data_IF_497364185184
#
_entry.id   IF_497364185184
#
_cell.length_a   1.000
_cell.length_b   1.000
_cell.length_c   1.000
_cell.angle_alpha   90.00
_cell.angle_beta   90.00
_cell.angle_gamma   90.00
#
_symmetry.space_group_name_H-M   'P 1'
#
loop_
_entity.id
_entity.type
_entity.pdbx_description
1 polymer ?
#
# COMPACT_ATOMS: atom_id res chain seq x y z
N UNK A 1 52.26 -26.14 25.57
CA UNK A 1 51.71 -25.24 26.87
C UNK A 1 52.15 -23.48 27.52
N UNK A 2 51.99 -22.77 26.88
CA UNK A 2 52.30 -21.27 26.71
C UNK A 2 52.24 -20.96 28.40
N UNK A 3 53.16 -21.23 29.62
CA UNK A 3 53.31 -20.69 30.84
C UNK A 3 53.78 -19.64 30.66
N UNK A 4 53.05 -18.14 30.92
CA UNK A 4 53.25 -16.65 31.04
C UNK A 4 52.66 -16.45 32.32
N UNK A 5 53.30 -15.71 32.98
CA UNK A 5 52.64 -15.26 34.56
C UNK A 5 51.80 -13.89 34.10
N UNK A 6 51.52 -14.43 32.57
CA UNK A 6 50.52 -12.68 32.27
C UNK A 6 49.37 -13.28 31.76
N UNK A 7 49.07 -14.62 31.48
CA UNK A 7 48.04 -15.25 30.92
C UNK A 7 46.68 -14.80 31.39
N UNK A 8 46.23 -15.07 32.57
CA UNK A 8 44.85 -14.51 33.28
C UNK A 8 44.91 -13.21 33.18
N UNK A 9 46.06 -12.03 33.56
CA UNK A 9 45.62 -11.08 33.02
C UNK A 9 45.26 -10.54 31.43
N UNK A 10 46.19 -11.23 31.05
CA UNK A 10 45.51 -10.98 28.93
C UNK A 10 44.78 -11.81 28.87
N UNK A 11 43.89 -12.63 29.67
CA UNK A 11 42.48 -13.39 29.20
C UNK A 11 41.77 -12.02 29.61
N UNK A 12 41.53 -11.55 30.67
CA UNK A 12 40.97 -10.77 31.35
C UNK A 12 40.66 -9.61 30.58
N UNK A 13 41.59 -8.60 30.41
CA UNK A 13 41.82 -7.72 29.16
C UNK A 13 40.95 -8.01 28.10
N UNK A 14 41.36 -9.59 27.56
CA UNK A 14 40.42 -9.45 26.19
C UNK A 14 39.29 -9.86 26.17
N UNK A 15 38.67 -10.35 27.22
CA UNK A 15 37.31 -10.72 27.88
C UNK A 15 36.43 -9.35 28.14
N UNK A 16 37.15 -8.32 28.95
CA UNK A 16 36.90 -6.80 29.07
C UNK A 16 37.09 -6.38 27.82
N UNK A 17 37.64 -6.45 26.58
CA UNK A 17 37.54 -5.33 25.72
C UNK A 17 36.24 -6.46 24.36
N UNK A 18 36.21 -7.55 24.32
CA UNK A 18 34.70 -8.31 23.81
C UNK A 18 33.40 -7.71 24.69
N UNK A 19 33.62 -7.57 25.99
CA UNK A 19 32.33 -7.37 26.62
C UNK A 19 32.30 -5.62 25.97
N UNK A 20 33.21 -4.50 26.29
CA UNK A 20 32.98 -3.26 26.01
C UNK A 20 32.35 -3.62 24.22
N UNK A 21 32.82 -3.85 23.45
CA UNK A 21 32.73 -4.18 21.86
C UNK A 21 31.02 -5.00 21.62
N UNK A 22 30.97 -5.58 22.22
CA UNK A 22 29.52 -6.48 22.59
C UNK A 22 28.28 -5.50 23.23
N UNK A 23 28.89 -4.54 24.12
CA UNK A 23 27.80 -2.98 24.79
C UNK A 23 28.07 -2.52 24.16
N UNK A 24 28.60 -2.07 22.83
CA UNK A 24 29.02 -0.98 21.97
C UNK A 24 27.92 -1.46 20.41
N UNK A 25 28.20 -2.51 20.67
CA UNK A 25 27.09 -3.22 19.07
C UNK A 25 25.84 -3.22 19.67
N UNK A 26 25.20 -3.59 20.83
CA UNK A 26 23.90 -3.64 21.43
C UNK A 26 23.35 -2.21 21.15
N UNK A 27 24.27 -1.34 21.90
CA UNK A 27 23.74 0.37 21.96
C UNK A 27 23.91 0.91 20.46
N UNK A 28 24.45 0.58 19.33
CA UNK A 28 25.17 1.01 17.85
C UNK A 28 23.97 2.46 17.56
N UNK A 29 22.48 2.33 17.75
CA UNK A 29 22.08 3.39 17.62
C UNK A 29 21.30 3.99 18.24
N UNK A 30 22.26 4.38 19.11
CA UNK A 30 22.77 5.63 20.45
C UNK A 30 24.00 6.17 20.04
N UNK A 31 24.67 5.75 19.21
CA UNK A 31 25.95 6.05 18.53
C UNK A 31 26.09 6.28 16.70
N UNK A 32 24.98 6.23 16.45
CA UNK A 32 24.21 6.67 15.15
C UNK A 32 24.82 5.43 14.24
N UNK A 33 24.99 3.81 14.48
CA UNK A 33 25.45 3.03 13.93
C UNK A 33 24.19 1.92 13.74
N UNK A 34 23.16 2.87 12.42
CA UNK A 34 22.42 1.83 11.76
C UNK A 34 22.62 0.35 11.71
N UNK A 35 22.22 -0.99 11.92
CA UNK A 35 22.20 -2.11 11.07
C UNK A 35 22.35 -2.04 9.84
N UNK A 36 23.32 -2.40 9.45
CA UNK A 36 23.79 -2.79 7.32
C UNK A 36 22.61 -3.81 7.57
N UNK A 37 21.72 -3.19 7.16
CA UNK A 37 20.42 -4.55 6.17
C UNK A 37 21.24 -4.69 5.19
N UNK A 38 21.60 -5.16 4.75
CA UNK A 38 22.20 -6.17 3.33
C UNK A 38 20.75 -5.25 3.16
N UNK A 39 20.05 -5.17 1.87
CA UNK A 39 18.84 -5.37 0.69
C UNK A 39 19.04 -6.69 0.73
N UNK A 40 17.82 -7.37 0.87
CA UNK A 40 17.71 -8.56 0.47
C UNK A 40 17.75 -8.97 -0.85
N UNK A 41 17.98 -10.21 -0.94
CA UNK A 41 18.39 -10.58 -3.09
C UNK A 41 17.47 -10.49 -3.54
N UNK A 42 16.33 -10.53 -3.09
CA UNK A 42 14.92 -10.12 -4.06
C UNK A 42 14.68 -8.79 -4.55
N UNK A 43 15.29 -8.01 -3.59
CA UNK A 43 14.89 -6.64 -3.99
C UNK A 43 14.66 -6.07 -5.42
N UNK A 44 16.66 -6.35 -5.06
CA UNK A 44 17.59 -5.79 -6.55
C UNK A 44 17.42 -6.45 -7.67
N UNK A 45 16.51 -7.88 -7.60
CA UNK A 45 16.44 -9.01 -8.80
C UNK A 45 15.21 -8.70 -9.80
N UNK A 46 14.26 -8.72 -8.44
CA UNK A 46 12.23 -8.98 -8.71
C UNK A 46 12.11 -7.10 -9.15
N UNK A 47 12.54 -6.48 -7.91
CA UNK A 47 11.97 -5.26 -7.81
C UNK A 47 13.29 -4.03 -8.24
N UNK A 48 13.57 -4.43 -9.97
CA UNK A 48 14.26 -3.09 -10.46
C UNK A 48 13.66 -2.22 -11.04
N UNK A 49 13.03 -1.41 -10.60
CA UNK A 49 12.15 -0.17 -11.20
C UNK A 49 12.28 -0.05 -12.18
N UNK A 50 13.71 0.07 -13.07
CA UNK A 50 14.06 0.43 -14.43
C UNK A 50 13.98 -0.30 -15.25
N UNK A 51 13.38 -1.53 -14.86
CA UNK A 51 12.79 -1.98 -16.52
C UNK A 51 11.86 -2.96 -16.01
N UNK A 52 11.22 -3.76 -17.41
CA UNK A 52 9.99 -4.44 -17.13
C UNK A 52 10.87 -6.14 -16.78
N UNK A 53 10.44 -6.54 -16.21
CA UNK A 53 10.96 -8.11 -15.56
C UNK A 53 9.99 -8.99 -16.25
N UNK A 54 10.62 -10.16 -16.63
CA UNK A 54 9.46 -11.70 -17.01
C UNK A 54 9.43 -12.52 -16.07
N UNK A 55 8.10 -12.89 -16.09
CA UNK A 55 7.91 -13.97 -15.38
C UNK A 55 6.89 -14.97 -16.07
N UNK A 56 7.60 -16.33 -17.15
CA UNK A 56 6.82 -16.99 -17.12
C UNK A 56 6.21 -18.13 -16.03
N UNK A 57 4.85 -18.56 -15.81
CA UNK A 57 4.03 -19.53 -15.48
C UNK A 57 3.96 -20.95 -16.12
N UNK A 58 4.78 -21.66 -15.62
CA UNK A 58 4.65 -23.24 -16.04
C UNK A 58 3.53 -23.73 -15.21
N UNK A 59 2.32 -24.48 -15.90
CA UNK A 59 1.46 -25.01 -15.00
C UNK A 59 0.76 -26.18 -15.96
N UNK A 60 0.59 -26.98 -15.55
CA UNK A 60 0.17 -28.37 -16.63
C UNK A 60 -1.51 -27.97 -17.28
N UNK A 61 -2.16 -27.22 -16.50
CA UNK A 61 -3.77 -27.42 -17.51
C UNK A 61 -3.98 -25.68 -16.61
N UNK A 62 -3.67 -24.77 -17.11
CA UNK A 62 -4.15 -23.37 -17.84
C UNK A 62 -5.13 -22.77 -17.19
N UNK A 63 -6.41 -23.87 -18.21
CA UNK A 63 -8.04 -23.95 -18.45
C UNK A 63 -8.61 -24.17 -17.61
N UNK A 64 -8.02 -24.93 -16.70
CA UNK A 64 -8.74 -25.62 -15.50
C UNK A 64 -8.35 -24.94 -14.51
N UNK A 65 -6.93 -24.41 -14.14
CA UNK A 65 -6.84 -23.36 -13.18
C UNK A 65 -7.98 -21.97 -13.52
N UNK A 66 -8.09 -21.48 -14.82
CA UNK A 66 -8.77 -20.16 -14.89
C UNK A 66 -10.55 -20.14 -14.08
N UNK A 67 -10.76 -21.66 -14.39
CA UNK A 67 -12.13 -22.04 -14.62
C UNK A 67 -12.40 -22.06 -13.36
N UNK A 68 -11.43 -22.41 -12.28
CA UNK A 68 -11.29 -23.16 -10.49
C UNK A 68 -10.67 -21.32 -9.78
N UNK A 69 -10.35 -20.06 -10.75
CA UNK A 69 -9.53 -18.81 -9.91
C UNK A 69 -11.05 -18.36 -9.17
N UNK A 70 -12.48 -18.84 -9.22
CA UNK A 70 -13.52 -17.89 -7.94
C UNK A 70 -13.16 -18.77 -6.62
N UNK A 71 -12.53 -20.55 -6.73
CA UNK A 71 -12.82 -20.75 -5.60
C UNK A 71 -11.07 -20.58 -4.69
N UNK A 72 -10.49 -19.85 -5.38
CA UNK A 72 -9.10 -18.96 -4.74
C UNK A 72 -8.24 -20.46 -4.23
N UNK A 73 -7.82 -21.36 -4.75
CA UNK A 73 -7.52 -22.48 -4.28
C UNK A 73 -6.09 -22.73 -4.73
N UNK A 74 -4.91 -22.79 -3.93
CA UNK A 74 -3.45 -22.91 -4.40
C UNK A 74 -3.80 -23.94 -5.66
N UNK A 75 -2.73 -23.64 -6.65
CA UNK A 75 -2.51 -24.72 -7.71
C UNK A 75 -0.42 -24.91 -7.24
N UNK A 76 -0.37 -25.91 -7.68
CA UNK A 76 1.09 -26.32 -8.21
C UNK A 76 1.54 -25.49 -9.53
N UNK A 77 2.66 -24.53 -9.05
CA UNK A 77 3.19 -24.34 -10.45
C UNK A 77 4.77 -23.97 -10.13
N UNK A 78 5.70 -23.73 -11.82
CA UNK A 78 6.91 -23.30 -11.37
C UNK A 78 6.59 -22.36 -12.21
N UNK A 79 7.60 -21.28 -11.86
CA UNK A 79 8.45 -19.90 -12.28
C UNK A 79 9.55 -19.92 -12.64
N UNK A 80 9.33 -19.60 -13.72
CA UNK A 80 10.87 -18.58 -14.11
C UNK A 80 10.91 -17.27 -14.50
N UNK A 81 11.67 -16.53 -13.22
CA UNK A 81 11.82 -15.17 -13.00
C UNK A 81 13.20 -14.54 -13.69
N UNK A 82 13.34 -13.69 -14.92
CA UNK A 82 14.46 -13.34 -15.22
C UNK A 82 15.01 -14.34 -15.96
N UNK A 83 14.43 -15.77 -16.37
CA UNK A 83 15.18 -16.91 -16.76
C UNK A 83 15.77 -17.48 -15.55
N UNK A 84 15.48 -17.26 -13.66
CA UNK A 84 15.77 -18.13 -12.83
C UNK A 84 14.55 -19.28 -12.24
N UNK A 85 14.75 -20.29 -12.98
CA UNK A 85 13.33 -21.24 -12.37
C UNK A 85 13.13 -21.59 -11.29
N UNK A 86 12.13 -21.34 -10.19
CA UNK A 86 11.51 -21.83 -8.69
C UNK A 86 11.05 -23.01 -9.31
N UNK A 87 11.16 -24.35 -8.83
CA UNK A 87 9.73 -25.28 -8.98
C UNK A 87 8.94 -25.12 -7.66
N UNK A 88 7.61 -25.76 -8.43
CA UNK A 88 6.90 -26.15 -7.51
C UNK A 88 5.94 -24.81 -6.20
N UNK A 89 5.89 -24.33 -6.75
CA UNK A 89 5.44 -23.00 -6.31
C UNK A 89 3.63 -22.79 -6.20
N UNK A 90 3.53 -22.37 -4.51
CA UNK A 90 1.72 -21.88 -5.04
C UNK A 90 1.63 -21.23 -5.81
N UNK A 91 0.52 -21.15 -6.53
CA UNK A 91 -0.34 -19.86 -7.66
C UNK A 91 -1.90 -20.10 -7.15
N UNK A 92 -2.63 -19.19 -6.99
CA UNK A 92 -3.64 -18.78 -7.02
C UNK A 92 -4.40 -17.38 -7.62
N UNK A 93 -5.24 -17.65 -8.03
CA UNK A 93 -5.96 -15.97 -7.94
C UNK A 93 -6.37 -15.43 -6.69
N UNK A 94 -5.99 -13.53 -7.25
CA UNK A 94 -6.89 -13.23 -5.65
C UNK A 94 -7.46 -12.12 -5.98
N UNK A 95 -8.22 -11.18 -4.82
CA UNK A 95 -9.13 -10.13 -5.08
C UNK A 95 -10.54 -10.84 -4.31
N UNK A 96 -11.30 -9.51 -3.81
CA UNK A 96 -12.39 -9.72 -3.28
C UNK A 96 -13.49 -9.52 -4.46
N UNK A 97 -13.90 -8.22 -4.39
CA UNK A 97 -14.80 -7.77 -5.41
C UNK A 97 -14.13 -7.81 -7.04
N UNK A 98 -12.99 -7.70 -7.25
CA UNK A 98 -12.54 -7.45 -8.50
C UNK A 98 -12.18 -8.85 -8.87
N UNK A 99 -12.00 -9.85 -8.06
CA UNK A 99 -12.21 -11.34 -9.10
C UNK A 99 -13.28 -11.51 -9.47
N UNK A 100 -14.12 -11.58 -8.70
CA UNK A 100 -16.07 -11.70 -9.13
C UNK A 100 -16.55 -10.80 -10.32
N UNK A 101 -15.51 -9.03 -10.83
CA UNK A 101 -16.42 -8.52 -11.45
C UNK A 101 -15.48 -8.69 -12.65
N UNK A 102 -13.99 -9.39 -12.55
CA UNK A 102 -13.60 -9.83 -13.83
C UNK A 102 -14.19 -10.82 -14.54
N UNK A 103 -15.15 -11.57 -13.56
CA UNK A 103 -15.85 -12.84 -14.15
C UNK A 103 -16.88 -12.49 -15.07
N UNK A 104 -17.50 -12.02 -13.65
CA UNK A 104 -18.86 -11.26 -14.19
C UNK A 104 -18.83 -9.96 -15.63
N UNK A 105 -17.78 -9.74 -15.96
CA UNK A 105 -17.63 -8.59 -17.07
C UNK A 105 -16.94 -9.77 -18.31
N UNK A 106 -16.24 -10.93 -18.63
CA UNK A 106 -16.15 -12.24 -19.15
C UNK A 106 -14.91 -11.66 -19.13
N UNK A 107 -13.84 -11.28 -17.96
CA UNK A 107 -12.53 -11.72 -18.56
C UNK A 107 -11.82 -13.25 -17.96
N UNK A 108 -10.82 -13.10 -17.96
CA UNK A 108 -10.03 -13.96 -17.63
C UNK A 108 -8.45 -13.80 -17.01
N UNK A 109 -8.45 -12.71 -17.10
CA UNK A 109 -7.20 -11.80 -16.55
C UNK A 109 -7.21 -11.39 -15.04
N UNK A 110 -6.99 -12.35 -13.86
CA UNK A 110 -7.02 -12.51 -12.60
C UNK A 110 -5.67 -11.56 -12.30
N UNK A 111 -5.73 -11.31 -11.19
CA UNK A 111 -5.01 -10.58 -10.24
C UNK A 111 -4.15 -12.10 -9.44
N UNK A 112 -2.98 -12.09 -9.22
CA UNK A 112 -2.59 -13.52 -9.43
C UNK A 112 -1.59 -13.39 -7.63
N UNK A 113 -1.53 -14.29 -6.62
CA UNK A 113 -0.80 -14.65 -5.89
C UNK A 113 0.10 -16.03 -6.08
N UNK A 114 1.63 -15.86 -5.57
CA UNK A 114 2.75 -16.66 -5.48
C UNK A 114 2.88 -16.91 -4.24
N UNK A 115 2.67 -18.13 -3.76
CA UNK A 115 3.51 -18.30 -2.54
C UNK A 115 4.34 -19.49 -2.75
N UNK A 116 6.09 -18.39 -2.44
CA UNK A 116 7.10 -19.80 -2.70
C UNK A 116 7.23 -20.81 -2.01
N UNK A 117 6.57 -20.68 -0.60
CA UNK A 117 7.15 -21.88 0.59
C UNK A 117 5.75 -23.10 0.41
N UNK A 118 4.77 -22.65 -0.70
CA UNK A 118 3.25 -23.45 -0.01
C UNK A 118 3.56 -24.93 -0.49
N UNK A 119 3.91 -25.50 -1.03
CA UNK A 119 4.31 -26.72 -1.45
C UNK A 119 5.89 -27.43 -1.00
N UNK A 120 6.73 -26.58 -0.86
CA UNK A 120 7.71 -27.16 -0.41
C UNK A 120 8.77 -25.69 -0.10
N UNK A 121 9.74 -25.82 0.94
CA UNK A 121 10.29 -25.06 2.20
C UNK A 121 10.94 -24.46 1.21
N UNK A 122 11.15 -23.29 0.37
CA UNK A 122 11.80 -22.54 -0.63
C UNK A 122 11.25 -21.04 -0.24
N UNK A 123 12.30 -19.54 -1.16
CA UNK A 123 11.83 -18.79 -1.33
C UNK A 123 12.72 -18.24 -2.23
N UNK A 124 12.01 -17.27 -2.77
CA UNK A 124 12.99 -16.23 -3.92
C UNK A 124 13.55 -15.43 -3.42
N UNK A 125 15.20 -16.13 -2.82
CA UNK A 125 15.93 -14.88 -2.48
C UNK A 125 15.65 -14.36 -1.28
N UNK A 126 14.40 -14.88 -0.36
CA UNK A 126 14.24 -13.84 1.07
C UNK A 126 12.82 -13.85 1.10
N UNK A 127 11.93 -13.71 -0.36
CA UNK A 127 11.15 -13.28 -0.40
C UNK A 127 10.05 -14.71 -0.60
N UNK A 128 9.01 -14.53 0.48
CA UNK A 128 8.28 -15.69 0.58
C UNK A 128 7.08 -16.00 -0.25
N UNK A 129 6.40 -14.44 -0.29
CA UNK A 129 5.05 -14.42 -1.28
C UNK A 129 5.39 -12.94 -2.51
N UNK A 130 4.82 -13.36 -3.30
CA UNK A 130 4.08 -12.11 -4.16
C UNK A 130 2.81 -12.01 -4.90
N UNK A 131 2.56 -10.79 -5.44
CA UNK A 131 1.37 -10.43 -6.06
C UNK A 131 1.53 -10.09 -7.31
N UNK A 132 0.82 -10.45 -8.06
CA UNK A 132 0.95 -9.96 -9.31
C UNK A 132 -0.74 -9.62 -9.99
N UNK A 133 -0.81 -8.01 -10.02
CA UNK A 133 -1.98 -7.04 -9.79
C UNK A 133 -2.03 -7.03 -11.33
N UNK A 134 -3.19 -7.36 -12.11
CA UNK A 134 -3.47 -7.38 -13.35
C UNK A 134 -4.09 -5.71 -13.74
N UNK A 135 -3.74 -5.27 -12.87
CA UNK A 135 -4.74 -3.24 -12.91
C UNK A 135 -5.83 -3.45 -13.57
N UNK A 136 -6.47 -3.98 -12.53
CA UNK A 136 -7.97 -4.23 -12.85
C UNK A 136 -8.60 -2.98 -12.19
N UNK A 137 -9.79 -2.16 -13.29
CA UNK A 137 -9.88 -0.82 -13.21
C UNK A 137 -8.95 0.37 -12.94
N UNK A 138 -7.88 0.25 -13.86
CA UNK A 138 -6.93 0.78 -13.95
C UNK A 138 -6.52 0.74 -14.87
N UNK A 139 -6.90 1.85 -16.18
CA UNK A 139 -6.15 1.59 -17.57
C UNK A 139 -5.15 2.43 -17.42
N UNK A 140 -4.87 2.78 -16.46
CA UNK A 140 -3.18 3.69 -16.61
C UNK A 140 -2.17 3.00 -16.29
N UNK A 141 -2.24 1.79 -15.60
CA UNK A 141 -1.49 0.49 -15.31
C UNK A 141 -0.53 0.92 -13.82
N UNK A 142 -0.92 2.31 -13.60
CA UNK A 142 -0.12 3.46 -12.59
C UNK A 142 -0.80 3.79 -10.96
N UNK A 143 -1.50 3.46 -10.96
CA UNK A 143 -2.08 3.89 -9.62
C UNK A 143 -1.67 3.36 -8.89
N UNK A 144 -1.47 2.33 -8.25
CA UNK A 144 -1.06 1.71 -7.15
C UNK A 144 0.82 1.99 -7.66
N UNK A 145 1.10 2.03 -8.40
CA UNK A 145 2.58 2.67 -8.32
C UNK A 145 2.77 4.22 -7.88
N UNK A 146 2.12 4.24 -8.45
CA UNK A 146 2.05 6.09 -8.04
C UNK A 146 2.09 6.39 -6.57
N UNK A 147 0.81 6.06 -6.61
CA UNK A 147 0.59 5.46 -5.14
C UNK A 147 1.78 5.34 -3.70
N UNK A 148 2.37 4.03 -4.23
CA UNK A 148 3.68 3.49 -3.87
C UNK A 148 5.12 4.66 -4.10
N UNK A 149 4.83 5.25 -5.08
CA UNK A 149 6.04 6.12 -5.04
C UNK A 149 6.01 7.61 -4.38
N UNK A 150 4.91 7.77 -4.34
CA UNK A 150 4.72 9.17 -3.42
C UNK A 150 4.76 8.44 -1.90
N UNK A 151 4.25 7.33 -1.42
CA UNK A 151 4.41 6.84 0.11
C UNK A 151 5.91 6.92 0.42
N UNK A 152 6.82 6.47 -0.94
CA UNK A 152 8.16 6.11 -0.38
C UNK A 152 8.84 7.27 -0.17
N UNK A 153 8.68 8.45 -1.39
CA UNK A 153 8.91 9.56 -1.26
C UNK A 153 8.64 10.31 0.55
N UNK A 154 7.45 9.95 0.73
CA UNK A 154 7.14 10.61 1.75
C UNK A 154 7.79 9.53 3.15
N UNK A 155 8.54 8.82 3.30
CA UNK A 155 9.29 8.11 4.51
C UNK A 155 8.44 6.51 4.70
N UNK A 156 6.96 6.40 3.72
CA UNK A 156 6.07 5.37 4.68
C UNK A 156 6.89 4.13 4.17
N UNK A 157 6.33 2.97 5.01
CA UNK A 157 7.17 1.95 4.50
C UNK A 157 6.17 1.21 4.05
N UNK A 158 6.74 0.72 2.94
CA UNK A 158 6.04 0.35 1.42
C UNK A 158 6.67 -0.81 0.50
N UNK A 159 5.77 -1.28 0.32
CA UNK A 159 5.88 -2.68 -0.53
C UNK A 159 6.55 -2.53 -1.87
N UNK A 160 7.55 -3.15 -2.20
CA UNK A 160 8.42 -2.90 -3.07
C UNK A 160 7.09 -3.35 -4.18
N UNK A 161 7.00 -2.62 -5.54
CA UNK A 161 7.09 -3.14 -6.50
C UNK A 161 7.81 -2.50 -8.16
N UNK A 162 7.31 -3.51 -9.34
CA UNK A 162 8.13 -3.60 -10.57
C UNK A 162 7.17 -4.12 -11.51
N UNK A 163 7.26 -3.71 -12.82
CA UNK A 163 6.34 -3.85 -14.05
C UNK A 163 6.87 -5.47 -14.54
N UNK A 164 5.86 -6.35 -14.32
CA UNK A 164 6.88 -7.87 -15.40
C UNK A 164 5.79 -8.04 -16.02
N UNK A 165 6.57 -8.90 -17.36
CA UNK A 165 5.67 -9.49 -18.44
C UNK A 165 5.29 -10.50 -18.11
N UNK A 166 4.35 -10.59 -18.27
CA UNK A 166 3.58 -12.24 -17.49
C UNK A 166 3.49 -13.23 -19.13
N UNK A 167 3.78 -14.20 -19.35
CA UNK A 167 4.00 -15.57 -19.99
C UNK A 167 3.11 -16.68 -19.16
N UNK A 168 2.70 -17.52 -19.95
CA UNK A 168 2.06 -18.86 -19.50
C UNK A 168 2.64 -20.16 -20.44
N UNK A 169 3.19 -20.87 -19.96
CA UNK A 169 3.82 -21.87 -20.98
C UNK A 169 4.43 -21.75 -22.09
N UNK A 170 5.16 -20.25 -21.75
CA UNK A 170 5.67 -19.34 -23.07
C UNK A 170 4.63 -18.51 -23.68
N UNK A 171 3.58 -18.43 -23.61
CA UNK A 171 2.68 -18.37 -24.45
C UNK A 171 2.50 -16.35 -23.57
N UNK A 172 2.52 -15.36 -24.44
CA UNK A 172 2.12 -14.13 -23.65
C UNK A 172 0.71 -14.33 -22.76
N UNK A 173 0.69 -13.53 -21.60
CA UNK A 173 -0.51 -13.30 -21.26
C UNK A 173 -0.53 -11.76 -20.75
N UNK A 174 0.08 -11.04 -20.39
CA UNK A 174 0.15 -9.79 -20.15
C UNK A 174 0.98 -8.94 -19.23
N UNK A 175 0.87 -7.66 -19.13
CA UNK A 175 1.94 -6.55 -18.24
C UNK A 175 0.84 -6.68 -16.92
N UNK A 176 2.04 -7.29 -15.66
CA UNK A 176 1.27 -6.94 -14.21
C UNK A 176 2.19 -6.00 -13.72
N UNK A 177 1.78 -5.71 -12.60
CA UNK A 177 2.48 -5.20 -11.47
C UNK A 177 2.79 -6.13 -10.54
N UNK A 178 4.11 -6.60 -10.06
CA UNK A 178 4.89 -7.80 -9.27
C UNK A 178 4.56 -6.50 -8.14
N UNK A 179 4.33 -6.92 -7.05
CA UNK A 179 4.05 -6.29 -5.70
C UNK A 179 4.50 -7.47 -4.67
N UNK A 180 5.77 -6.75 -3.90
CA UNK A 180 6.04 -7.47 -2.50
C UNK A 180 4.61 -7.90 -1.25
N UNK A 181 4.27 -8.75 -1.49
CA UNK A 181 3.33 -9.14 -0.23
C UNK A 181 3.91 -8.84 1.03
N UNK A 182 3.04 -7.44 1.84
CA UNK A 182 3.14 -7.22 3.54
C UNK A 182 2.97 -8.82 4.60
N UNK A 183 3.78 -9.46 4.07
CA UNK A 183 4.30 -10.71 4.99
C UNK A 183 5.77 -11.05 5.66
N UNK A 184 6.20 -11.91 5.66
CA UNK A 184 7.44 -12.39 6.23
C UNK A 184 8.68 -11.60 6.06
N UNK A 185 9.01 -11.35 4.47
CA UNK A 185 9.79 -10.90 3.51
C UNK A 185 9.65 -9.47 4.08
N UNK A 186 8.61 -8.75 3.63
CA UNK A 186 8.66 -7.48 3.90
C UNK A 186 8.58 -6.71 5.48
N UNK A 187 7.89 -7.51 6.48
CA UNK A 187 8.50 -7.04 7.59
C UNK A 187 10.21 -7.05 8.11
N UNK A 188 10.90 -8.38 8.04
CA UNK A 188 12.31 -8.55 7.62
C UNK A 188 12.45 -7.51 7.71
N UNK A 189 12.72 -6.91 6.16
CA UNK A 189 13.04 -5.63 5.56
C UNK A 189 13.06 -4.62 5.41
N UNK A 190 11.69 -4.11 6.02
CA UNK A 190 11.04 -2.89 6.59
C UNK A 190 11.60 -2.63 8.44
N UNK A 191 11.08 -3.39 9.27
CA UNK A 191 11.32 -3.94 10.28
C UNK A 191 12.38 -4.36 11.23
N UNK A 192 13.31 -5.18 10.49
CA UNK A 192 14.30 -6.29 10.66
C UNK A 192 13.93 -7.28 11.03
N UNK A 193 14.79 -8.37 11.54
CA UNK A 193 14.47 -9.71 12.13
C UNK A 193 13.24 -9.68 13.58
N UNK A 194 13.94 -8.88 14.01
CA UNK A 194 12.81 -8.31 15.16
C UNK A 194 11.76 -7.35 15.00
N UNK A 195 10.65 -7.81 14.39
CA UNK A 195 9.71 -7.18 13.86
C UNK A 195 8.52 -7.34 14.82
N UNK A 196 7.06 -6.52 14.96
CA UNK A 196 6.19 -7.09 15.29
C UNK A 196 5.34 -7.70 14.84
N UNK A 197 3.92 -7.11 15.23
CA UNK A 197 2.88 -8.31 14.28
C UNK A 197 2.20 -7.05 13.21
N UNK A 198 1.65 -8.10 12.06
CA UNK A 198 1.47 -7.47 10.92
C UNK A 198 -0.14 -7.85 10.63
N UNK A 199 -1.30 -7.29 10.51
CA UNK A 199 -2.70 -7.24 10.03
C UNK A 199 -3.34 -6.44 8.99
N UNK A 200 -4.22 -7.36 8.72
CA UNK A 200 -4.89 -7.08 7.39
C UNK A 200 -6.31 -6.81 7.84
N UNK A 201 -6.99 -5.28 8.48
CA UNK A 201 -8.63 -5.91 9.25
C UNK A 201 -9.05 -5.88 7.88
N UNK A 202 -10.19 -6.20 7.59
CA UNK A 202 -11.33 -6.40 6.60
C UNK A 202 -12.76 -6.92 7.08
N UNK A 203 -13.47 -6.55 6.40
CA UNK A 203 -14.86 -6.92 7.16
C UNK A 203 -14.90 -8.53 6.76
N UNK A 204 -16.14 -8.84 7.54
CA UNK A 204 -16.91 -9.75 6.42
C UNK A 204 -18.20 -9.79 5.67
N UNK A 205 -18.75 -8.68 6.30
CA UNK A 205 -19.97 -8.09 5.85
C UNK A 205 -19.86 -6.77 5.64
N UNK A 206 -20.04 -6.25 5.23
CA UNK A 206 -19.95 -4.26 4.58
C UNK A 206 -21.41 -3.90 5.72
N UNK A 207 -22.14 -4.56 5.80
CA UNK A 207 -23.48 -4.17 6.40
C UNK A 207 -23.01 -4.44 7.98
N UNK A 208 -22.26 -4.60 8.30
CA UNK A 208 -22.28 -5.07 10.41
C UNK A 208 -21.22 -3.86 10.46
N UNK A 209 -21.22 -3.18 11.94
CA UNK A 209 -20.68 -2.11 12.52
C UNK A 209 -19.29 -2.07 12.35
N UNK A 210 -18.37 -3.22 12.02
CA UNK A 210 -17.22 -3.78 11.83
C UNK A 210 -16.37 -2.50 12.11
N UNK A 211 -16.29 -2.44 13.33
CA UNK A 211 -15.68 -1.79 14.24
C UNK A 211 -14.16 -1.56 14.43
N UNK A 212 -13.66 -3.05 15.03
CA UNK A 212 -12.75 -3.04 14.79
C UNK A 212 -11.74 -2.60 13.35
N UNK A 213 -12.52 -3.23 12.06
CA UNK A 213 -11.84 -2.43 10.78
C UNK A 213 -11.60 -1.04 11.20
N UNK A 214 -12.35 -0.39 11.78
CA UNK A 214 -12.05 0.93 12.02
C UNK A 214 -11.12 1.47 13.13
N UNK A 215 -10.81 0.37 13.75
CA UNK A 215 -9.66 0.90 15.01
C UNK A 215 -10.44 1.04 15.91
N UNK A 216 -11.66 0.91 16.01
CA UNK A 216 -12.59 1.65 17.94
C UNK A 216 -12.18 0.59 18.43
N UNK A 217 -12.11 1.26 20.18
CA UNK A 217 -12.30 0.42 21.12
C UNK A 217 -13.67 -0.29 21.43
N UNK A 218 -13.91 -1.41 21.17
CA UNK A 218 -15.30 -2.21 21.85
C UNK A 218 -15.41 -2.50 23.08
N UNK A 219 -13.81 -3.37 24.03
CA UNK A 219 -13.83 -4.00 25.14
C UNK A 219 -12.63 -4.41 24.94
N UNK A 220 -12.56 -5.13 26.01
CA UNK A 220 -11.50 -5.90 26.29
C UNK A 220 -11.47 -7.46 26.11
N UNK A 221 -12.74 -7.65 25.29
CA UNK A 221 -12.61 -9.34 24.85
C UNK A 221 -11.80 -9.11 23.19
N UNK A 222 -10.91 -10.14 23.24
CA UNK A 222 -10.52 -10.60 22.00
C UNK A 222 -11.60 -10.94 20.49
N UNK A 223 -12.89 -11.76 21.17
CA UNK A 223 -13.38 -11.98 20.19
C UNK A 223 -14.08 -10.76 19.59
N UNK A 224 -13.94 -9.79 19.81
CA UNK A 224 -15.06 -8.33 19.59
C UNK A 224 -13.39 -7.58 17.88
N UNK A 225 -12.63 -8.07 18.21
CA UNK A 225 -11.34 -8.21 17.06
C UNK A 225 -11.06 -8.96 15.75
N UNK A 226 -12.31 -9.85 15.98
CA UNK A 226 -12.11 -11.26 14.91
C UNK A 226 -11.76 -10.61 13.67
N UNK A 227 -12.42 -9.68 12.83
CA UNK A 227 -11.75 -8.98 11.91
C UNK A 227 -10.51 -8.55 11.58
N UNK A 228 -9.46 -8.25 12.59
CA UNK A 228 -8.10 -7.95 12.76
C UNK A 228 -7.33 -9.37 12.84
N UNK A 229 -7.51 -10.41 14.13
CA UNK A 229 -7.18 -11.10 14.50
C UNK A 229 -7.06 -12.30 13.08
N UNK A 230 -8.01 -12.74 12.60
CA UNK A 230 -8.21 -13.66 11.53
C UNK A 230 -7.30 -13.59 10.55
N UNK A 231 -7.07 -12.24 10.29
CA UNK A 231 -6.19 -11.58 9.07
C UNK A 231 -4.57 -11.70 9.18
N UNK A 232 -4.58 -11.86 10.84
CA UNK A 232 -3.19 -11.83 10.73
C UNK A 232 -2.29 -12.20 9.67
N UNK A 233 -0.79 -11.56 9.79
CA UNK A 233 0.39 -12.43 9.09
C UNK A 233 1.22 -13.53 9.36
N UNK A 234 1.13 -12.95 10.90
CA UNK A 234 2.07 -14.60 11.54
C UNK A 234 1.33 -14.77 12.46
N UNK A 235 0.98 -15.89 13.27
CA UNK A 235 0.69 -16.21 14.51
C UNK A 235 0.59 -15.13 15.91
N UNK A 236 -0.62 -14.96 16.50
CA UNK A 236 -0.87 -14.38 17.24
C UNK A 236 -0.84 -15.12 18.64
N UNK A 237 -0.22 -14.58 19.78
CA UNK A 237 -0.74 -15.09 20.87
C UNK A 237 -1.48 -13.94 21.95
N UNK A 238 -1.96 -14.36 22.56
CA UNK A 238 -3.16 -13.67 23.76
C UNK A 238 -1.86 -12.13 24.26
N UNK A 239 -0.98 -12.35 24.39
CA UNK A 239 -0.33 -11.27 24.70
C UNK A 239 -0.28 -9.97 23.65
N UNK A 240 -0.05 -10.29 22.29
CA UNK A 240 -0.12 -9.97 21.16
C UNK A 240 -1.77 -9.13 21.34
N UNK A 241 -2.63 -10.14 21.71
CA UNK A 241 -4.26 -9.47 21.44
C UNK A 241 -4.21 -8.33 22.29
N UNK A 242 -3.87 -8.69 23.23
CA UNK A 242 -3.64 -7.86 24.72
C UNK A 242 -3.40 -6.17 24.73
N UNK A 243 -2.20 -6.51 24.05
CA UNK A 243 -1.03 -5.43 23.47
C UNK A 243 -1.96 -4.54 22.57
N UNK A 244 -2.48 -4.72 21.19
CA UNK A 244 -3.42 -4.42 20.65
C UNK A 244 -4.54 -3.44 21.09
N UNK A 245 -4.96 -4.45 21.99
CA UNK A 245 -6.45 -4.03 22.36
C UNK A 245 -6.22 -2.67 23.03
N UNK A 246 -5.32 -2.82 23.90
CA UNK A 246 -4.91 -1.99 24.76
C UNK A 246 -4.20 -0.29 23.86
N UNK A 247 -3.22 -0.57 23.31
CA UNK A 247 -3.53 0.49 22.05
C UNK A 247 -4.49 1.12 21.16
N UNK A 248 -5.52 0.60 20.85
CA UNK A 248 -6.62 0.40 20.62
C UNK A 248 -7.84 1.32 21.36
N UNK A 249 -7.03 0.99 22.94
CA UNK A 249 -8.09 1.75 23.58
C UNK A 249 -7.41 3.01 24.10
N UNK A 250 -6.30 3.41 24.14
CA UNK A 250 -5.22 4.55 24.47
C UNK A 250 -6.10 5.45 23.02
N UNK A 251 -6.01 4.41 22.06
CA UNK A 251 -6.50 5.88 20.33
C UNK A 251 -7.73 5.93 20.63
N UNK A 252 -8.41 5.26 20.77
CA UNK A 252 -10.18 5.70 21.28
C UNK A 252 -10.18 6.59 22.30
N UNK A 253 -9.96 6.95 23.37
CA UNK A 253 -9.66 7.75 24.52
C UNK A 253 -9.10 9.11 24.06
N UNK A 254 -8.18 9.14 22.68
CA UNK A 254 -7.77 10.52 22.51
C UNK A 254 -6.81 11.20 23.27
N UNK A 255 -6.24 10.53 24.09
CA UNK A 255 -5.48 10.90 25.26
C UNK A 255 -3.46 9.92 24.96
N UNK A 256 -2.65 10.49 25.14
CA UNK A 256 -1.66 10.17 25.41
C UNK A 256 -1.33 9.32 23.91
N UNK A 257 -1.42 9.85 22.92
CA UNK A 257 -1.47 9.01 21.34
C UNK A 257 -0.37 8.66 21.29
N UNK A 258 0.95 9.50 21.24
CA UNK A 258 2.31 8.96 21.27
C UNK A 258 2.49 7.42 21.54
N UNK A 259 2.06 6.85 22.55
CA UNK A 259 2.09 6.01 23.58
C UNK A 259 2.00 4.56 22.57
N UNK A 260 0.77 5.15 21.71
CA UNK A 260 0.19 4.22 21.20
C UNK A 260 -0.05 4.18 19.40
N UNK A 261 0.69 5.00 19.17
CA UNK A 261 0.44 5.43 17.64
C UNK A 261 2.03 5.97 17.35
N UNK A 262 2.55 5.51 16.25
CA UNK A 262 3.84 6.54 15.50
C UNK A 262 3.21 7.57 14.95
N UNK A 263 2.84 8.46 15.46
CA UNK A 263 1.71 10.12 14.88
C UNK A 263 2.75 10.43 13.68
N UNK A 264 4.30 10.88 13.44
CA UNK A 264 5.06 11.19 12.40
C UNK A 264 4.69 10.47 10.98
N UNK A 265 4.67 8.72 11.29
CA UNK A 265 4.42 7.97 10.07
C UNK A 265 3.21 7.59 9.63
N UNK A 266 2.11 7.79 10.66
CA UNK A 266 0.56 7.91 10.57
C UNK A 266 0.42 8.76 9.48
N UNK A 267 0.87 10.16 10.14
CA UNK A 267 0.55 11.51 9.18
C UNK A 267 0.96 11.44 8.15
N UNK A 268 2.34 11.20 7.63
CA UNK A 268 2.86 10.86 6.24
C UNK A 268 2.13 9.79 5.56
N UNK A 269 1.54 8.68 5.51
CA UNK A 269 0.81 7.71 5.45
C UNK A 269 -0.76 8.82 4.79
N UNK A 270 -1.14 9.37 5.60
CA UNK A 270 -2.74 10.40 5.37
C UNK A 270 -2.63 11.50 4.68
N UNK A 271 -1.23 12.17 4.78
CA UNK A 271 -1.07 12.95 3.55
C UNK A 271 -0.79 12.79 2.32
N UNK A 272 -0.45 11.29 2.00
CA UNK A 272 -0.50 10.74 0.68
C UNK A 272 -2.22 10.25 0.48
N UNK A 273 -2.80 9.55 1.28
CA UNK A 273 -3.92 9.05 1.44
C UNK A 273 -4.76 9.80 1.03
N UNK A 274 -5.30 11.11 1.05
CA UNK A 274 -5.75 11.71 1.19
C UNK A 274 -5.74 12.91 0.00
N UNK A 275 -4.26 13.37 -0.40
CA UNK A 275 -4.06 13.52 -1.74
C UNK A 275 -4.57 12.65 -2.89
N UNK A 276 -3.96 11.46 -2.37
CA UNK A 276 -4.53 10.57 -3.57
C UNK A 276 -5.79 10.27 -3.93
N UNK A 277 -7.33 10.71 -3.27
CA UNK A 277 -8.29 10.69 -3.28
C UNK A 277 -8.69 9.26 -3.13
N UNK A 278 -8.23 8.53 -2.05
CA UNK A 278 -8.36 6.77 -2.10
C UNK A 278 -9.60 6.76 -0.88
N UNK A 279 -11.22 6.71 -1.37
CA UNK A 279 -12.28 6.98 -0.79
C UNK A 279 -12.18 5.34 -0.70
N UNK A 280 -11.67 4.34 -1.57
CA UNK A 280 -11.90 3.00 -0.91
C UNK A 280 -10.37 2.04 0.38
N UNK A 281 -10.35 3.00 1.49
CA UNK A 281 -9.47 2.88 2.54
C UNK A 281 -10.05 3.09 3.77
N UNK A 282 -9.31 3.29 4.51
CA UNK A 282 -9.30 3.40 6.14
C UNK A 282 -10.45 4.92 6.19
N UNK A 283 -10.25 5.84 5.17
CA UNK A 283 -10.82 7.19 5.34
C UNK A 283 -12.51 7.17 4.86
N UNK A 284 -12.13 6.04 4.00
CA UNK A 284 -13.63 5.41 3.25
C UNK A 284 -14.56 5.09 3.57
N UNK A 285 -15.76 4.62 3.30
CA UNK A 285 -17.17 4.11 4.05
C UNK A 285 -16.74 2.55 3.94
N UNK A 286 -15.62 1.87 3.47
CA UNK A 286 -15.74 0.72 3.77
C UNK A 286 -14.25 0.60 4.87
N UNK A 287 -13.92 1.63 5.35
CA UNK A 287 -12.59 1.46 6.19
C UNK A 287 -11.82 0.76 6.36
N UNK A 288 -11.58 0.02 4.86
CA UNK A 288 -10.36 -1.07 4.92
C UNK A 288 -9.09 -0.49 3.72
N UNK A 289 -8.29 -2.05 3.26
CA UNK A 289 -7.57 -1.47 2.58
C UNK A 289 -6.32 -1.16 2.79
N UNK A 290 -5.92 -1.07 4.29
CA UNK A 290 -4.72 -0.92 4.65
C UNK A 290 -3.98 -2.07 5.34
N UNK A 291 -2.73 -1.96 5.71
CA UNK A 291 -2.12 -2.83 6.56
C UNK A 291 -2.10 -2.39 8.05
N UNK A 292 -1.83 -2.70 9.26
CA UNK A 292 -1.91 -2.17 10.75
C UNK A 292 -0.44 -3.21 10.78
N UNK A 293 0.53 -2.39 11.42
CA UNK A 293 1.45 -2.51 12.17
C UNK A 293 1.84 -2.28 13.49
N UNK A 294 1.99 -3.22 14.36
CA UNK A 294 2.19 -3.29 16.00
C UNK A 294 3.37 -3.43 16.38
N UNK A 295 4.28 -2.79 17.13
CA UNK A 295 5.35 -3.83 18.01
C UNK A 295 4.97 -2.75 19.32
N UNK A 296 5.77 -3.63 20.29
CA UNK A 296 5.12 -3.09 21.47
C UNK A 296 4.54 -1.99 21.75
N UNK A 297 3.06 -1.89 21.48
CA UNK A 297 2.06 -1.22 21.40
C UNK A 297 2.00 0.24 20.63
N UNK A 298 2.74 0.56 19.89
CA UNK A 298 2.99 1.22 19.01
C UNK A 298 2.39 1.07 17.71
N UNK A 299 1.27 1.54 17.24
CA UNK A 299 0.85 1.25 15.62
C UNK A 299 1.26 2.59 14.57
N UNK A 300 1.51 1.54 13.53
CA UNK A 300 1.84 2.12 12.29
C UNK A 300 0.35 1.92 11.18
N UNK A 301 -0.17 2.51 10.29
CA UNK A 301 -0.27 2.49 9.35
C UNK A 301 -0.11 2.25 7.88
N UNK A 302 -0.06 0.99 6.72
CA UNK A 302 0.95 0.56 6.18
C UNK A 302 -0.18 1.00 4.68
N UNK A 303 0.41 1.23 3.40
CA UNK A 303 -0.72 1.57 2.16
C UNK A 303 -0.97 -0.20 1.74
N UNK A 304 -1.88 -0.19 1.19
CA UNK A 304 -2.53 -1.41 0.35
C UNK A 304 -3.72 -0.68 -0.77
N UNK A 305 -3.51 -1.63 -1.54
CA UNK A 305 -4.84 -1.20 -2.86
C UNK A 305 -5.28 -0.07 -3.34
N UNK A 306 -4.86 0.30 -4.19
CA UNK A 306 -4.95 1.62 -4.50
C UNK A 306 -5.15 1.79 -6.35
N UNK A 307 -5.64 0.81 -6.80
CA UNK A 307 -6.54 0.55 -8.05
C UNK A 307 -7.47 1.27 -8.00
N UNK A 308 -8.19 1.88 -7.54
CA UNK A 308 -9.59 2.72 -7.02
C UNK A 308 -9.04 4.42 -6.55
N UNK A 309 -7.76 4.56 -6.06
CA UNK A 309 -7.28 5.73 -5.87
C UNK A 309 -7.69 6.82 -7.49
N UNK A 310 -7.43 8.14 -6.88
CA UNK A 310 -6.87 9.00 -7.79
C UNK A 310 -8.64 9.72 -8.15
N UNK A 311 -9.93 9.63 -7.27
CA UNK A 311 -11.08 9.23 -7.33
C UNK A 311 -11.59 9.14 -8.48
N UNK A 312 -11.30 7.50 -8.72
CA UNK A 312 -12.22 6.42 -9.59
C UNK A 312 -12.87 5.45 -8.60
N UNK A 313 -13.33 5.70 -7.38
CA UNK A 313 -13.78 5.06 -6.60
C UNK A 313 -15.57 4.90 -6.71
N UNK A 314 -16.90 4.46 -6.68
CA UNK A 314 -18.03 4.95 -7.25
C UNK A 314 -18.53 4.65 -6.03
N UNK A 315 -18.49 4.50 -4.75
CA UNK A 315 -19.37 4.09 -3.81
C UNK A 315 -19.12 4.86 -2.97
N UNK A 316 -20.13 5.73 -2.53
CA UNK A 316 -20.32 6.50 -1.67
C UNK A 316 -19.76 8.21 -2.49
N UNK A 317 -19.24 8.07 -3.48
CA UNK A 317 -19.06 9.28 -4.15
C UNK A 317 -20.40 10.10 -4.51
N UNK A 318 -20.33 11.46 -4.56
CA UNK A 318 -21.53 11.72 -5.20
C UNK A 318 -22.30 11.15 -6.84
N UNK A 319 -23.07 11.72 -7.43
CA UNK A 319 -23.60 11.78 -8.72
C UNK A 319 -23.83 12.81 -9.39
N UNK A 320 -23.14 13.58 -10.37
CA UNK A 320 -22.59 12.83 -11.60
C UNK A 320 -21.48 12.05 -10.48
N UNK A 321 -20.70 10.84 -10.77
CA UNK A 321 -19.25 10.30 -10.19
C UNK A 321 -18.44 11.26 -11.01
N UNK A 322 -18.48 11.63 -12.36
CA UNK A 322 -17.67 12.49 -12.70
C UNK A 322 -17.46 14.05 -12.23
N UNK A 323 -17.69 14.03 -11.18
CA UNK A 323 -17.50 15.59 -10.45
C UNK A 323 -15.80 15.82 -10.36
N UNK A 324 -14.76 16.10 -11.73
CA UNK A 324 -13.78 16.25 -11.14
C UNK A 324 -12.80 16.98 -10.62
N UNK A 325 -13.85 18.53 -10.66
CA UNK A 325 -13.29 19.47 -9.76
C UNK A 325 -13.60 19.41 -8.36
N UNK A 326 -14.92 18.72 -8.21
CA UNK A 326 -15.26 18.61 -6.26
C UNK A 326 -14.11 17.61 -6.01
N UNK A 327 -13.72 16.51 -6.84
CA UNK A 327 -12.29 15.92 -6.25
C UNK A 327 -10.96 16.22 -6.57
N UNK A 328 -11.08 17.08 -7.64
CA UNK A 328 -9.40 18.37 -7.85
C UNK A 328 -9.00 18.78 -6.46
N UNK A 329 -10.39 19.68 -5.93
CA UNK A 329 -10.45 20.37 -4.75
C UNK A 329 -10.85 20.00 -3.58
N UNK A 330 -10.83 18.20 -3.34
CA UNK A 330 -11.05 17.43 -2.23
C UNK A 330 -10.72 18.23 -0.81
N UNK A 331 -11.24 17.99 0.02
CA UNK A 331 -10.85 19.37 1.12
C UNK A 331 -9.68 18.03 1.87
N UNK A 332 -8.44 19.04 2.49
CA UNK A 332 -7.09 18.05 2.83
C UNK A 332 -7.74 18.24 4.64
N UNK A 333 -8.53 19.09 5.29
CA UNK A 333 -8.60 18.70 6.77
C UNK A 333 -9.75 18.00 6.88
N UNK A 334 -10.73 17.79 6.09
CA UNK A 334 -12.13 17.02 6.70
C UNK A 334 -12.58 15.47 5.01
N UNK A 335 -11.22 15.30 5.15
CA UNK A 335 -11.03 14.26 3.79
C UNK A 335 -12.09 13.12 3.76
N UNK A 336 -13.18 13.21 4.74
CA UNK A 336 -14.34 12.47 5.02
C UNK A 336 -15.49 12.96 5.09
N UNK A 337 -17.18 12.59 5.16
CA UNK A 337 -18.20 13.23 6.47
C UNK A 337 -17.66 13.28 7.26
N UNK A 338 -18.44 14.29 8.62
CA UNK A 338 -18.10 14.28 10.16
C UNK A 338 -18.52 12.72 10.69
N UNK A 339 -19.26 12.24 10.09
CA UNK A 339 -19.77 10.73 10.37
C UNK A 339 -18.89 9.50 10.65
N UNK A 340 -18.33 9.95 9.56
CA UNK A 340 -17.12 8.91 9.56
C UNK A 340 -15.99 9.17 10.02
N UNK A 341 -15.55 10.64 9.76
CA UNK A 341 -14.33 10.86 10.29
C UNK A 341 -14.62 10.44 11.94
N UNK A 342 -15.43 10.86 12.73
CA UNK A 342 -15.49 10.51 14.11
C UNK A 342 -15.64 8.73 14.56
N UNK A 343 -15.69 7.85 13.60
CA UNK A 343 -15.58 6.28 13.49
C UNK A 343 -14.11 6.44 13.09
N UNK A 344 -13.43 7.13 12.80
CA UNK A 344 -11.96 7.30 12.49
C UNK A 344 -11.06 7.19 13.46
N UNK A 345 -10.85 6.72 14.59
CA UNK A 345 -9.79 7.67 15.61
C UNK A 345 -8.78 7.39 15.62
N UNK A 346 -7.69 6.74 14.64
CA UNK A 346 -6.82 6.83 13.97
C UNK A 346 -6.48 8.65 13.68
N UNK A 347 -7.53 9.16 12.63
CA UNK A 347 -7.30 9.97 11.78
C UNK A 347 -7.76 11.38 12.94
N UNK A 348 -9.24 11.18 13.54
CA UNK A 348 -9.85 12.12 14.27
C UNK A 348 -9.34 12.28 15.26
N UNK A 349 -8.77 11.33 16.17
CA UNK A 349 -7.92 12.32 17.05
C UNK A 349 -6.77 12.97 16.92
N UNK A 350 -5.88 12.02 16.32
CA UNK A 350 -4.63 13.43 15.60
C UNK A 350 -4.84 14.48 14.80
N UNK A 351 -6.23 15.24 14.26
CA UNK A 351 -6.53 15.99 13.89
C UNK A 351 -7.09 17.15 14.52
N UNK A 352 -7.42 16.86 16.48
CA UNK A 352 -7.45 18.02 17.40
C UNK A 352 -6.63 18.63 17.94
N UNK A 353 -5.56 18.38 17.86
CA UNK A 353 -3.94 18.36 18.16
C UNK A 353 -3.81 19.24 17.46
N UNK A 354 -3.58 20.49 17.88
CA UNK A 354 -3.16 21.72 17.24
C UNK A 354 -1.53 21.30 16.72
N UNK A 355 -0.83 21.28 17.46
CA UNK A 355 0.77 20.87 16.80
C UNK A 355 0.73 19.69 15.93
N UNK A 356 -0.05 18.55 16.30
CA UNK A 356 -0.16 17.61 15.37
C UNK A 356 -0.35 17.93 13.54
N UNK A 357 -1.73 18.79 14.24
CA UNK A 357 -2.88 19.34 12.51
C UNK A 357 -1.81 20.69 12.03
N UNK A 358 -0.94 21.17 12.63
CA UNK A 358 -0.12 21.98 12.05
C UNK A 358 1.67 21.11 11.76
N UNK A 359 1.29 19.99 11.97
CA UNK A 359 3.04 18.87 11.39
C UNK A 359 1.93 18.37 9.89
N UNK A 360 0.90 17.81 10.42
CA UNK A 360 -0.05 17.34 8.54
C UNK A 360 0.14 18.48 7.96
N UNK A 361 -0.10 19.62 7.62
CA UNK A 361 0.38 20.92 6.81
C UNK A 361 1.77 20.83 6.63
N UNK A 362 2.41 20.97 7.73
CA UNK A 362 3.57 20.63 6.87
C UNK A 362 4.61 19.43 6.04
N UNK A 363 3.70 18.38 6.01
CA UNK A 363 3.64 16.91 5.32
C UNK A 363 3.50 17.37 4.01
N UNK A 364 1.96 18.02 4.26
CA UNK A 364 1.73 18.22 2.57
C UNK A 364 2.14 19.20 1.70
N UNK A 365 2.91 20.16 2.56
CA UNK A 365 3.82 21.15 1.85
C UNK A 365 5.06 20.87 1.47
N UNK A 366 5.52 19.57 2.21
CA UNK A 366 6.59 19.02 1.63
C UNK A 366 6.04 17.86 0.23
N UNK A 367 5.17 17.38 0.23
CA UNK A 367 4.58 16.77 -0.70
C UNK A 367 4.69 17.70 -1.91
N UNK A 368 3.66 18.49 -1.79
CA UNK A 368 3.48 19.73 -2.99
C UNK A 368 4.91 20.12 -3.41
N UNK A 369 5.84 20.33 -2.53
CA UNK A 369 7.14 21.23 -3.19
C UNK A 369 7.75 20.00 -3.67
N UNK A 370 7.84 19.34 -3.04
CA UNK A 370 9.45 18.26 -3.32
C UNK A 370 8.94 17.07 -4.13
N UNK A 371 7.67 16.54 -4.47
CA UNK A 371 7.20 16.13 -5.48
C UNK A 371 6.39 16.26 -6.90
N UNK A 372 5.56 17.64 -6.27
CA UNK A 372 4.91 18.01 -7.30
C UNK A 372 5.37 18.73 -8.21
N UNK A 373 5.97 20.18 -7.37
CA UNK A 373 6.43 21.51 -7.97
C UNK A 373 8.00 21.69 -8.22
N UNK A 374 8.81 20.57 -7.72
CA UNK A 374 10.08 20.03 -8.16
C UNK A 374 9.94 19.23 -9.28
N UNK A 375 9.04 19.28 -10.05
CA UNK A 375 9.34 18.23 -11.13
C UNK A 375 8.96 16.54 -11.38
N UNK A 376 9.12 15.78 -10.32
CA UNK A 376 9.57 14.83 -9.59
C UNK A 376 7.94 13.97 -10.33
N UNK A 377 7.20 13.95 -10.15
CA UNK A 377 5.75 13.50 -10.40
C UNK A 377 5.79 13.36 -12.08
N UNK A 378 5.75 14.73 -12.81
CA UNK A 378 6.33 14.26 -14.06
C UNK A 378 7.20 13.55 -14.51
N UNK A 379 8.39 13.57 -14.45
CA UNK A 379 9.25 12.43 -14.52
C UNK A 379 9.20 11.08 -14.23
N UNK A 380 8.51 10.72 -12.94
CA UNK A 380 7.94 9.37 -12.65
C UNK A 380 7.02 8.69 -13.77
N UNK A 381 6.51 9.89 -14.21
CA UNK A 381 5.06 9.53 -15.09
C UNK A 381 5.50 9.29 -16.55
N UNK A 382 6.24 10.14 -16.79
CA UNK A 382 6.83 9.91 -17.99
C UNK A 382 7.44 8.66 -18.49
N UNK A 383 8.91 8.63 -17.49
CA UNK A 383 9.32 7.53 -17.61
C UNK A 383 8.38 5.98 -17.31
N UNK A 384 7.74 5.97 -16.68
CA UNK A 384 7.30 4.83 -16.68
C UNK A 384 6.09 4.78 -17.76
N UNK A 385 5.43 5.68 -18.62
CA UNK A 385 5.00 5.18 -19.34
C UNK A 385 5.51 4.33 -20.69
N UNK A 386 6.74 5.54 -20.45
CA UNK A 386 7.79 5.03 -21.66
C UNK A 386 7.88 3.91 -21.69
N UNK A 387 8.57 3.33 -20.62
CA UNK A 387 8.80 2.09 -20.02
C UNK A 387 7.48 1.09 -20.69
N UNK A 388 6.35 1.05 -20.08
CA UNK A 388 5.32 0.16 -19.90
C UNK A 388 4.50 0.22 -21.20
N UNK A 389 4.89 1.58 -22.15
CA UNK A 389 3.66 1.59 -23.45
C UNK A 389 3.69 0.19 -24.40
N UNK A 390 5.13 0.08 -24.68
CA UNK A 390 5.46 -1.12 -25.79
C UNK A 390 4.72 -2.02 -25.39
N UNK A 391 4.59 -3.06 -23.75
CA UNK A 391 4.16 -4.15 -23.58
C UNK A 391 2.53 -4.04 -23.86
N UNK A 392 1.87 -2.75 -22.87
CA UNK A 392 0.34 -2.33 -22.87
C UNK A 392 -0.36 -2.24 -24.22
N UNK A 393 0.01 -1.64 -25.41
CA UNK A 393 0.20 -2.03 -26.51
C UNK A 393 0.08 -3.38 -27.46
N UNK A 394 1.01 -4.53 -27.01
CA UNK A 394 0.60 -5.47 -27.20
C UNK A 394 0.16 -6.82 -26.01
N UNK A 395 -0.06 -6.40 -25.44
CA UNK A 395 -0.92 -6.89 -24.25
C UNK A 395 -2.10 -7.73 -24.41
N UNK A 396 -2.25 -9.16 -24.78
CA UNK A 396 -3.38 -9.73 -25.82
C UNK A 396 -4.69 -10.09 -24.39
N UNK A 397 -4.53 -9.78 -23.05
CA UNK A 397 -5.23 -9.63 -21.82
C UNK A 397 -5.61 -8.60 -21.53
N UNK A 398 -5.01 -7.19 -22.24
CA UNK A 398 -5.54 -5.82 -21.48
C UNK A 398 -7.13 -5.80 -21.09
N UNK A 399 -7.50 -5.13 -20.10
CA UNK A 399 -8.43 -4.94 -19.79
C UNK A 399 -8.83 -3.40 -20.94
N UNK A 400 -8.11 -2.70 -21.37
CA UNK A 400 -8.25 -1.39 -22.33
C UNK A 400 -7.27 -1.70 -23.18
N UNK A 401 -7.80 -0.52 -24.20
CA UNK A 401 -6.94 -0.15 -25.67
C UNK A 401 -5.61 0.51 -25.31
N UNK A 402 -4.51 0.70 -26.09
CA UNK A 402 -3.74 1.19 -26.07
C UNK A 402 -3.80 2.74 -26.44
N UNK A 403 -4.44 2.94 -27.10
CA UNK A 403 -5.53 4.19 -27.25
C UNK A 403 -5.40 4.62 -25.21
N UNK A 404 -6.72 3.98 -24.98
CA UNK A 404 -7.15 4.01 -23.93
C UNK A 404 -6.34 4.07 -22.91
N UNK A 405 -4.92 3.28 -22.86
CA UNK A 405 -4.05 3.54 -21.61
C UNK A 405 -3.47 4.90 -22.20
N UNK A 406 -2.96 5.65 -23.30
CA UNK A 406 -2.33 6.68 -23.15
C UNK A 406 -2.75 7.95 -22.84
N UNK A 407 -4.81 7.68 -23.42
CA UNK A 407 -5.44 8.48 -22.44
C UNK A 407 -5.57 8.81 -20.75
N UNK A 408 -5.96 7.71 -20.41
CA UNK A 408 -5.66 7.32 -19.31
C UNK A 408 -4.80 8.25 -18.18
N UNK A 409 -3.41 7.68 -18.61
CA UNK A 409 -2.11 8.39 -18.77
C UNK A 409 -2.40 9.89 -18.52
N UNK A 410 -2.75 10.22 -19.64
CA UNK A 410 -2.90 12.16 -19.38
C UNK A 410 -3.91 12.73 -18.47
N UNK A 411 -5.24 12.09 -18.63
CA UNK A 411 -6.09 11.80 -17.18
C UNK A 411 -5.43 11.96 -15.71
N UNK A 412 -4.82 11.41 -15.63
CA UNK A 412 -4.07 10.94 -14.04
C UNK A 412 -2.99 12.08 -14.13
N UNK A 413 -2.34 12.37 -15.37
CA UNK A 413 -0.96 13.55 -14.60
C UNK A 413 -2.04 14.73 -14.35
N UNK A 414 -3.22 14.95 -15.62
CA UNK A 414 -3.77 16.23 -15.03
C UNK A 414 -4.67 16.44 -14.49
N UNK A 415 -5.46 15.50 -13.46
CA UNK A 415 -5.86 15.48 -12.13
C UNK A 415 -4.82 15.51 -11.31
N UNK A 416 -3.92 14.91 -11.22
CA UNK A 416 -2.59 14.80 -10.39
C UNK A 416 -2.18 16.31 -10.09
N UNK A 417 -2.05 17.00 -11.16
CA UNK A 417 -0.99 18.20 -11.62
C UNK A 417 -2.67 19.52 -10.84
N UNK A 418 -3.76 19.14 -10.75
CA UNK A 418 -4.33 20.27 -10.71
C UNK A 418 -4.81 19.68 -9.27
N UNK A 419 -4.97 18.69 -8.92
CA UNK A 419 -4.90 18.61 -7.62
C UNK A 419 -3.80 19.19 -7.00
N UNK A 420 -2.52 18.98 -6.86
CA UNK A 420 -1.50 19.84 -6.50
C UNK A 420 -1.63 21.15 -6.73
N UNK A 421 -2.17 21.76 -7.51
CA UNK A 421 -2.67 23.63 -7.62
C UNK A 421 -3.48 23.57 -6.48
N UNK A 422 -4.72 22.77 -6.77
CA UNK A 422 -5.66 23.21 -5.04
C UNK A 422 -5.02 22.67 -3.81
N UNK A 423 -4.52 21.93 -3.53
CA UNK A 423 -3.65 21.57 -1.69
C UNK A 423 -2.93 22.94 -2.04
N UNK A 424 -2.41 23.58 -2.63
CA UNK A 424 -1.21 24.51 -2.36
C UNK A 424 -2.22 25.85 -2.04
N UNK A 425 -2.76 25.63 -2.77
CA UNK A 425 -3.97 26.69 -2.65
C UNK A 425 -5.10 26.29 -1.38
N UNK A 426 -5.12 25.48 -0.81
CA UNK A 426 -5.89 25.08 0.21
C UNK A 426 -4.95 25.56 1.54
N UNK A 427 -3.31 24.86 1.44
CA UNK A 427 -2.72 25.43 2.29
C UNK A 427 -2.09 26.80 2.75
N UNK A 428 -2.36 27.94 1.34
CA UNK A 428 -2.51 28.98 1.77
C UNK A 428 -3.34 29.76 2.46
N UNK A 429 -4.31 28.78 2.18
CA UNK A 429 -6.13 29.71 2.79
C UNK A 429 -6.56 30.16 1.71
N UNK A 430 -6.25 30.07 0.26
CA UNK A 430 -6.80 30.47 -0.73
C UNK A 430 -8.36 30.08 -1.48
N UNK A 431 -8.02 28.32 -0.75
CA UNK A 431 -9.15 27.54 -1.32
C UNK A 431 -9.82 27.25 -0.24
N UNK A 432 -10.88 26.91 0.21
CA UNK A 432 -11.49 26.66 1.49
C UNK A 432 -10.75 24.73 1.84
N UNK A 433 -10.30 24.46 2.82
CA UNK A 433 -9.81 23.00 3.00
C UNK A 433 -10.93 22.12 4.11
N UNK A 434 -12.17 22.70 4.51
CA UNK A 434 -12.96 22.21 5.14
C UNK A 434 -14.29 21.72 4.24
N UNK A 435 -15.35 20.81 4.36
CA UNK A 435 -16.14 20.18 3.66
C UNK A 435 -17.36 21.50 3.76
N UNK A 436 -17.39 21.95 4.97
CA UNK A 436 -17.92 23.18 5.81
C UNK A 436 -18.30 24.36 4.60
N UNK A 437 -16.53 24.39 4.93
CA UNK A 437 -16.46 25.77 4.30
C UNK A 437 -16.17 25.77 2.47
N UNK A 438 -15.77 24.43 2.02
CA UNK A 438 -16.37 24.27 0.77
C UNK A 438 -18.06 24.19 0.05
N UNK A 439 -18.27 23.65 0.83
CA UNK A 439 -20.15 24.18 0.69
C UNK A 439 -20.34 25.36 0.77
N UNK A 440 -19.83 26.13 1.67
CA UNK A 440 -20.01 27.66 1.20
C UNK A 440 -19.76 28.75 0.29
N UNK A 441 -18.46 28.40 0.05
CA UNK A 441 -17.59 29.08 -1.03
C UNK A 441 -17.14 27.99 -1.72
N UNK A 442 -17.20 27.94 -3.27
CA UNK A 442 -16.64 27.14 -4.21
C UNK A 442 -16.01 28.02 -5.17
N UNK A 443 -15.99 29.56 -5.30
CA UNK A 443 -15.26 30.34 -6.09
C UNK A 443 -14.21 30.31 -6.38
N UNK A 444 -13.18 29.76 -5.68
CA UNK A 444 -11.66 30.09 -5.65
C UNK A 444 -11.33 28.35 -6.31
N UNK A 445 -12.35 27.32 -6.47
CA UNK A 445 -11.62 26.11 -6.83
C UNK A 445 -11.09 26.10 -8.15
N UNK A 446 -10.21 25.22 -8.81
CA UNK A 446 -9.55 24.92 -9.63
C UNK A 446 -10.33 24.31 -10.46
N UNK A 447 -10.27 24.77 -11.72
CA UNK A 447 -11.86 24.19 -12.77
C UNK A 447 -10.85 23.18 -13.09
N UNK A 448 -11.09 21.97 -13.34
CA UNK A 448 -11.04 20.47 -13.58
C UNK A 448 -11.85 20.01 -14.46
N UNK A 449 -13.00 20.65 -15.22
CA UNK A 449 -13.97 20.35 -16.00
C UNK A 449 -13.60 19.75 -17.42
N UNK A 450 -12.34 20.06 -17.71
CA UNK A 450 -11.33 18.78 -18.69
C UNK A 450 -11.10 17.71 -18.31
N UNK A 451 -11.32 17.18 -17.06
CA UNK A 451 -10.27 15.76 -16.55
C UNK A 451 -12.01 14.96 -16.20
N UNK A 452 -11.85 13.69 -17.09
CA UNK A 452 -12.79 13.03 -16.97
C UNK A 452 -12.31 11.73 -16.42
N UNK A 453 -12.53 11.87 -15.06
CA UNK A 453 -12.08 10.53 -14.55
C UNK A 453 -12.59 8.74 -15.13
N UNK A 454 -13.50 8.79 -15.28
CA UNK A 454 -13.26 7.56 -16.03
C UNK A 454 -12.56 6.90 -16.90
N UNK A 455 -12.20 7.58 -17.83
CA UNK A 455 -10.33 7.29 -18.45
C UNK A 455 -9.49 6.97 -18.00
N UNK A 456 -9.43 7.00 -16.62
CA UNK A 456 -8.93 6.41 -15.53
C UNK A 456 -8.71 5.06 -15.31
N UNK A 457 -10.01 4.27 -15.64
CA UNK A 457 -10.48 3.32 -15.51
C UNK A 457 -11.77 3.35 -14.36
N UNK A 458 -12.54 2.65 -14.60
CA UNK A 458 -13.73 1.95 -13.88
C UNK A 458 -14.67 1.32 -14.52
N UNK A 459 -14.70 -0.14 -14.97
CA UNK A 459 -15.56 -0.93 -16.02
C UNK A 459 -16.70 -0.12 -15.88
N UNK A 460 -17.71 -0.57 -14.77
CA UNK A 460 -18.75 -0.61 -14.67
C UNK A 460 -19.30 1.16 -15.01
N UNK A 461 -19.05 2.12 -14.72
CA UNK A 461 -19.30 3.35 -15.07
C UNK A 461 -19.22 3.98 -16.39
N UNK A 462 -17.95 3.08 -17.05
CA UNK A 462 -17.52 3.27 -18.72
C UNK A 462 -18.49 3.01 -19.27
N UNK A 463 -19.33 1.72 -18.85
CA UNK A 463 -20.60 1.54 -19.83
C UNK A 463 -22.05 2.36 -19.47
N UNK A 464 -21.90 2.86 -18.28
CA UNK A 464 -23.06 3.49 -17.90
C UNK A 464 -23.00 5.17 -18.35
N UNK A 465 -21.70 5.45 -19.26
CA UNK A 465 -21.74 7.17 -19.22
C UNK A 465 -21.64 7.35 -20.79
N UNK A 466 -21.66 6.22 -21.61
CA UNK A 466 -22.00 5.85 -22.78
C UNK A 466 -23.43 5.45 -23.28
#
# INVERSE_FOLDING_TARGET
MLKSKHIDRLCLAVIGVAVLVTLAFMNGERFGLAPASAEPGYATRLFDASRVHTIDIEIDDWQAFLAAAPEEQYWSADLVIDGERIDNVGLRAKGNNSLRLTEDYGHERYSLKVEFDHFAAQNYHGLDKLSLDASFQDNTYMKNWLAFDMMRFMDVPTPLASYSWVTVNGEPWGLFLAIEEPEEAFARRVYGRDHGQLYKPDYQRLSDDNADVHLRYTGDDPAQYENIFRNAKFDVSDADKARLIAALKILDGGDNLETAVNIDEVLRYFTVQVFAVNLDSYLGRTGHNYFLYEKDGILEILPWDYNLAFATYSLGMPDPVNDSTLYVNYPINTPASGEIMRQRPLYHHLMQDDAIYARYHDLFDQLISGYFESGRFEQVVSETQRMIAPYVEQDPTAFCSGEDFHLAVQTIRDFCMLRAESVRGQLDGEIPSTIAAQSADSSRFVDAASVWLPDMGELADLEALR
#
